data_IF_509039818049
#
_entry.id   IF_509039818049
#
_cell.length_a   1.000
_cell.length_b   1.000
_cell.length_c   1.000
_cell.angle_alpha   90.00
_cell.angle_beta   90.00
_cell.angle_gamma   90.00
#
_symmetry.space_group_name_H-M   'P 1'
#
loop_
_entity.id
_entity.type
_entity.pdbx_description
1 polymer ?
#
# COMPACT_ATOMS: atom_id res chain seq x y z
N UNK A 1 -0.38 8.31 -15.30
CA UNK A 1 0.84 7.64 -15.14
C UNK A 1 1.68 9.04 -16.01
N UNK A 2 1.78 9.76 -17.01
CA UNK A 2 2.89 10.64 -17.37
C UNK A 2 2.83 12.10 -16.69
N UNK A 3 1.96 12.09 -15.70
CA UNK A 3 1.74 13.07 -14.62
C UNK A 3 2.78 12.96 -13.53
N UNK A 4 2.44 11.51 -12.97
CA UNK A 4 3.57 10.79 -11.93
C UNK A 4 5.21 11.58 -11.99
N UNK A 5 5.49 10.52 -13.70
CA UNK A 5 6.48 11.22 -14.22
C UNK A 5 7.10 12.78 -13.83
N UNK A 6 6.16 13.35 -14.33
CA UNK A 6 6.49 15.09 -14.80
C UNK A 6 6.71 15.33 -13.77
N UNK A 7 5.88 15.16 -12.68
CA UNK A 7 6.04 15.58 -10.89
C UNK A 7 7.12 15.42 -10.20
N UNK A 8 7.61 13.56 -10.33
CA UNK A 8 9.30 13.49 -9.64
C UNK A 8 10.21 14.52 -10.55
N UNK A 9 9.90 14.43 -12.25
CA UNK A 9 11.23 15.00 -12.73
C UNK A 9 11.30 16.60 -12.63
N UNK A 10 10.52 17.30 -11.94
CA UNK A 10 10.63 18.65 -10.96
C UNK A 10 11.14 18.54 -9.86
N UNK A 11 11.67 17.22 -9.29
CA UNK A 11 12.95 17.04 -8.05
C UNK A 11 11.05 16.67 -6.70
N UNK A 12 10.65 16.84 -7.26
CA UNK A 12 9.29 16.55 -6.17
C UNK A 12 9.08 14.87 -5.51
N UNK A 13 9.30 14.88 -4.20
CA UNK A 13 9.03 13.46 -4.02
C UNK A 13 7.95 12.57 -4.10
N UNK A 14 7.69 11.79 -4.96
CA UNK A 14 6.13 10.97 -4.78
C UNK A 14 5.95 9.48 -4.61
N UNK A 15 5.84 9.55 -3.39
CA UNK A 15 5.57 8.19 -2.65
C UNK A 15 4.20 7.89 -3.02
N UNK A 16 4.16 6.85 -3.22
CA UNK A 16 3.15 5.78 -4.10
C UNK A 16 1.97 4.87 -2.74
N UNK A 17 0.71 5.18 -2.94
CA UNK A 17 0.13 4.38 -1.85
C UNK A 17 -1.42 3.50 -2.95
N UNK A 18 -0.91 1.90 -2.43
CA UNK A 18 -2.24 1.72 -2.89
C UNK A 18 -3.51 0.65 -1.90
N UNK A 19 -4.31 0.96 -1.75
CA UNK A 19 -5.39 -0.29 -1.15
C UNK A 19 -5.48 -1.51 -2.10
N UNK A 20 -5.04 -3.16 -1.45
CA UNK A 20 -5.66 -4.07 -2.22
C UNK A 20 -6.92 -4.91 -1.73
N UNK A 21 -7.67 -4.88 -2.52
CA UNK A 21 -9.20 -5.41 -2.02
C UNK A 21 -8.95 -6.88 -2.72
N UNK A 22 -9.42 -8.42 -2.27
CA UNK A 22 -9.25 -9.41 -2.36
C UNK A 22 -10.50 -9.39 -3.38
N UNK A 23 -9.89 -10.16 -4.56
CA UNK A 23 -11.19 -10.58 -5.22
C UNK A 23 -11.73 -9.71 -6.30
N UNK A 24 -11.42 -8.24 -5.81
CA UNK A 24 -11.29 -7.31 -7.16
C UNK A 24 -9.87 -7.39 -7.73
N UNK A 25 -8.81 -6.93 -6.72
CA UNK A 25 -7.42 -6.58 -7.58
C UNK A 25 -7.09 -7.81 -7.66
N UNK A 26 -6.13 -8.17 -8.96
CA UNK A 26 -5.08 -9.08 -9.20
C UNK A 26 -3.77 -9.09 -8.54
N UNK A 27 -3.62 -10.14 -7.51
CA UNK A 27 -2.31 -10.08 -7.09
C UNK A 27 -0.86 -9.64 -7.85
N UNK A 28 -1.06 -10.03 -8.78
CA UNK A 28 -0.39 -9.40 -10.03
C UNK A 28 -0.35 -7.75 -10.23
N UNK A 29 -1.32 -7.59 -10.05
CA UNK A 29 -1.41 -5.86 -10.25
C UNK A 29 -0.41 -5.34 -9.38
N UNK A 30 0.07 -5.72 -8.22
CA UNK A 30 0.56 -4.74 -7.60
C UNK A 30 2.30 -4.69 -7.78
N UNK A 31 2.87 -6.01 -9.13
CA UNK A 31 3.73 -6.13 -9.59
C UNK A 31 3.87 -5.06 -10.93
N UNK A 32 2.41 -5.00 -11.09
CA UNK A 32 2.72 -4.29 -13.08
C UNK A 32 2.60 -2.72 -12.47
N UNK A 33 2.65 -2.33 -11.12
CA UNK A 33 2.20 -1.11 -10.82
C UNK A 33 3.79 -0.68 -9.85
N UNK A 34 4.23 -1.38 -9.31
CA UNK A 34 5.71 -1.65 -8.73
C UNK A 34 6.53 -1.51 -9.87
N UNK A 35 6.12 -1.98 -11.09
CA UNK A 35 7.35 -2.31 -11.89
C UNK A 35 7.17 -0.55 -12.69
N UNK A 36 6.10 -0.46 -12.96
CA UNK A 36 6.15 1.30 -13.07
C UNK A 36 6.38 1.95 -12.71
N UNK A 37 6.29 1.87 -11.06
CA UNK A 37 6.62 3.09 -10.60
C UNK A 37 8.31 3.31 -10.89
N UNK A 38 8.89 1.76 -11.14
CA UNK A 38 10.51 1.63 -10.77
C UNK A 38 10.85 1.75 -12.38
N UNK A 39 10.09 1.93 -13.34
CA UNK A 39 11.39 3.12 -14.69
C UNK A 39 10.96 4.18 -14.53
N UNK A 40 10.41 4.79 -13.08
CA UNK A 40 10.34 5.96 -12.66
C UNK A 40 11.42 6.61 -11.72
N UNK A 41 11.84 5.62 -11.05
CA UNK A 41 12.78 5.57 -9.56
C UNK A 41 12.25 4.34 -9.17
N UNK A 42 13.37 3.30 -8.96
CA UNK A 42 12.96 2.17 -8.18
C UNK A 42 13.25 2.67 -6.32
N UNK A 43 14.05 3.99 -6.24
CA UNK A 43 13.64 4.15 -4.56
C UNK A 43 12.13 4.69 -4.01
N UNK A 44 11.43 4.87 -4.74
CA UNK A 44 10.45 5.41 -4.76
C UNK A 44 9.97 4.46 -3.71
N UNK A 45 9.14 5.04 -2.69
CA UNK A 45 8.52 4.23 -1.41
C UNK A 45 7.12 3.81 -2.15
N UNK A 46 6.66 2.84 -1.91
CA UNK A 46 5.69 1.94 -1.89
C UNK A 46 4.67 1.44 -0.87
N UNK A 47 3.51 1.94 -0.24
CA UNK A 47 3.38 1.76 0.43
C UNK A 47 1.81 0.94 0.29
N UNK A 48 1.68 -0.09 0.49
CA UNK A 48 0.25 -1.19 0.12
C UNK A 48 -0.78 -1.52 1.36
N UNK A 49 -1.87 -0.98 1.59
CA UNK A 49 -2.63 -1.25 2.43
C UNK A 49 -3.90 -2.33 2.03
N UNK A 50 -3.92 -3.11 2.78
CA UNK A 50 -4.86 -4.15 2.71
C UNK A 50 -6.49 -3.04 3.50
N UNK A 51 -7.28 -3.93 2.34
CA UNK A 51 -8.60 -3.28 2.77
C UNK A 51 -9.10 -4.06 4.03
N UNK A 52 -10.00 -3.25 4.47
CA UNK A 52 -10.75 -3.56 5.99
C UNK A 52 -12.37 -3.49 5.27
N UNK A 53 -12.88 -4.82 5.90
CA UNK A 53 -13.85 -4.66 5.17
C UNK A 53 -15.09 -3.97 6.01
N UNK A 54 -15.48 -3.20 5.29
CA UNK A 54 -17.20 -2.29 5.26
C UNK A 54 -18.39 -3.27 5.21
N UNK A 55 -19.42 -2.71 6.33
CA UNK A 55 -20.51 -3.53 6.81
C UNK A 55 -21.55 -2.93 5.13
N UNK A 56 -22.01 -4.00 5.17
CA UNK A 56 -22.83 -4.16 3.08
C UNK A 56 -21.77 -3.96 1.73
N UNK A 57 -20.53 -4.49 2.11
CA UNK A 57 -19.95 -4.45 0.93
C UNK A 57 -19.78 -6.02 0.67
N UNK A 58 -18.97 -6.40 -0.48
CA UNK A 58 -18.89 -7.96 -0.72
C UNK A 58 -17.74 -8.39 -0.78
N UNK A 59 -17.02 -7.34 -0.29
CA UNK A 59 -15.44 -7.53 -0.09
C UNK A 59 -14.54 -8.01 1.29
N UNK A 60 -13.84 -8.77 1.38
CA UNK A 60 -13.80 -9.47 2.21
C UNK A 60 -12.28 -8.77 2.68
N UNK A 61 -11.86 -8.92 4.16
CA UNK A 61 -9.99 -8.63 4.46
C UNK A 61 -8.99 -9.68 3.92
N UNK A 62 -7.79 -9.43 3.78
CA UNK A 62 -6.82 -10.08 3.25
C UNK A 62 -6.48 -11.04 4.45
N UNK A 63 -5.77 -11.72 3.98
CA UNK A 63 -5.48 -12.73 5.03
C UNK A 63 -3.68 -12.39 4.28
N UNK A 64 -2.85 -12.35 5.98
CA UNK A 64 -1.38 -12.02 6.12
C UNK A 64 -0.55 -12.37 4.92
N UNK A 65 -1.10 -13.76 4.36
CA UNK A 65 0.02 -14.42 3.70
C UNK A 65 -0.80 -13.95 2.22
N UNK A 66 -1.57 -13.50 1.75
CA UNK A 66 -1.90 -12.70 0.67
C UNK A 66 -1.34 -11.09 0.42
N UNK A 67 -1.52 -9.95 1.78
CA UNK A 67 -0.33 -9.34 1.80
C UNK A 67 0.55 -9.21 1.40
N UNK A 68 1.74 -10.57 2.45
CA UNK A 68 2.98 -10.86 2.06
C UNK A 68 3.22 -11.36 0.61
N UNK A 69 2.39 -12.29 -0.11
CA UNK A 69 2.67 -12.48 -1.43
C UNK A 69 2.44 -11.10 -2.21
N UNK A 70 1.53 -10.08 -2.14
CA UNK A 70 1.38 -9.10 -2.97
C UNK A 70 3.02 -7.87 -2.63
N UNK A 71 3.27 -8.35 -1.30
CA UNK A 71 4.34 -7.34 -1.21
C UNK A 71 5.65 -7.94 -1.99
N UNK A 72 5.75 -9.13 -1.68
CA UNK A 72 7.19 -9.82 -2.07
C UNK A 72 7.25 -9.61 -3.76
N UNK A 73 5.76 -9.46 -4.67
CA UNK A 73 5.60 -9.07 -5.68
C UNK A 73 6.06 -7.72 -6.82
N UNK A 74 5.55 -6.81 -5.37
CA UNK A 74 6.45 -5.21 -5.74
C UNK A 74 7.52 -5.47 -5.20
N UNK A 75 8.43 -6.23 -3.91
CA UNK A 75 9.69 -6.31 -4.08
C UNK A 75 10.59 -6.42 -4.91
N UNK A 76 9.93 -7.22 -5.95
CA UNK A 76 10.93 -7.46 -7.24
C UNK A 76 11.17 -6.46 -7.87
N UNK A 77 10.85 -4.86 -7.57
CA UNK A 77 10.88 -4.05 -8.68
C UNK A 77 11.42 -2.54 -7.76
N UNK A 78 10.83 -2.56 -6.80
CA UNK A 78 11.32 -1.18 -5.91
C UNK A 78 11.98 -1.89 -4.19
N UNK A 79 12.62 -0.94 -3.94
CA UNK A 79 13.36 -0.92 -2.70
C UNK A 79 12.72 -0.83 -1.51
N UNK A 80 12.12 0.21 -1.19
CA UNK A 80 10.99 0.63 -0.53
C UNK A 80 9.80 0.17 -0.31
N UNK A 81 9.19 -1.07 0.28
CA UNK A 81 8.06 -1.64 -0.23
C UNK A 81 7.20 -1.72 1.66
N UNK A 82 6.25 -1.20 1.58
CA UNK A 82 5.63 -1.20 3.17
C UNK A 82 4.16 -1.27 2.94
N UNK A 83 3.81 -2.05 3.98
CA UNK A 83 2.51 -2.80 4.47
C UNK A 83 1.80 -2.30 5.79
N UNK A 84 0.46 -2.10 5.36
CA UNK A 84 -0.66 -2.18 6.32
C UNK A 84 -1.77 -2.95 6.37
N UNK A 85 -2.09 -3.82 7.23
CA UNK A 85 -3.37 -4.84 7.16
C UNK A 85 -3.42 -5.22 8.55
N UNK A 86 -4.72 -5.29 8.50
CA UNK A 86 -5.48 -5.14 9.65
C UNK A 86 -6.70 -5.73 9.07
N UNK A 87 -7.39 -7.01 10.26
CA UNK A 87 -8.15 -8.15 10.26
C UNK A 87 -9.73 -7.33 11.07
N UNK A 88 -9.64 -6.38 11.28
CA UNK A 88 -10.59 -5.76 11.85
C UNK A 88 -10.34 -4.12 12.27
N UNK A 89 -11.32 -3.58 12.43
CA UNK A 89 -11.31 -2.37 13.32
C UNK A 89 -10.93 -2.29 14.94
N UNK A 90 -10.98 -3.32 15.47
CA UNK A 90 -10.38 -3.49 16.60
C UNK A 90 -9.21 -3.97 16.86
N UNK A 91 -8.66 -4.45 15.85
CA UNK A 91 -7.09 -4.74 15.29
C UNK A 91 -6.16 -3.40 15.32
N UNK A 92 -7.12 -2.78 14.36
CA UNK A 92 -6.89 -1.21 13.85
C UNK A 92 -6.35 -0.86 15.20
N UNK A 93 -7.61 -0.62 15.73
CA UNK A 93 -7.78 0.39 17.04
C UNK A 93 -6.34 0.09 17.73
N UNK A 94 -6.09 -1.30 18.23
CA UNK A 94 -5.19 -1.61 19.12
C UNK A 94 -3.56 -1.40 18.75
N UNK A 95 -3.74 -1.25 17.28
CA UNK A 95 -2.36 -1.00 16.79
C UNK A 95 -2.21 0.47 16.57
N UNK A 96 -2.99 0.95 16.64
CA UNK A 96 -2.94 2.56 16.74
C UNK A 96 -2.64 3.04 18.24
N UNK A 97 -2.79 2.58 19.30
CA UNK A 97 -2.36 2.89 20.56
C UNK A 97 -0.83 2.32 20.69
N UNK A 98 -0.46 1.01 20.30
CA UNK A 98 0.93 0.50 20.04
C UNK A 98 2.01 1.16 19.73
N UNK A 99 1.58 1.40 18.81
CA UNK A 99 2.47 1.93 17.50
C UNK A 99 2.16 3.53 17.03
N UNK A 100 3.54 4.04 17.56
CA UNK A 100 3.41 5.66 17.18
C UNK A 100 3.47 5.62 15.53
N UNK A 101 3.73 4.92 14.52
CA UNK A 101 3.63 5.19 13.31
C UNK A 101 2.25 5.31 12.45
N UNK A 102 1.13 4.81 13.52
CA UNK A 102 -0.21 5.07 13.14
C UNK A 102 -1.18 5.78 13.98
N UNK A 103 -0.21 6.52 14.61
CA UNK A 103 -1.12 8.10 15.58
C UNK A 103 -1.22 8.86 14.93
N UNK A 104 -2.30 9.31 14.56
CA UNK A 104 -2.41 10.40 13.87
C UNK A 104 -2.05 11.61 14.70
N UNK A 105 -1.19 12.51 14.41
CA UNK A 105 -0.88 14.03 15.13
C UNK A 105 -1.53 14.95 14.40
N UNK A 106 -3.10 15.52 14.70
CA UNK A 106 -3.09 16.57 14.53
C UNK A 106 -2.39 17.86 14.50
N UNK A 107 -2.26 18.19 13.33
CA UNK A 107 -1.66 19.50 12.59
C UNK A 107 -2.37 20.99 12.87
N UNK A 108 -2.38 21.77 13.92
CA UNK A 108 -3.49 22.75 14.29
C UNK A 108 -3.24 23.37 12.98
#
# INVERSE_FOLDING_TARGET
MAEFRRIYDQGITVPANKVFIPDLIDVHEAGKIAGFIAEVDPQISFHIIGYMPVQGMPWRSLYQKEMEDVKQTAEKYLEEVTTSCFQSLNEYHRKVKENLVYQSVRVA
#
